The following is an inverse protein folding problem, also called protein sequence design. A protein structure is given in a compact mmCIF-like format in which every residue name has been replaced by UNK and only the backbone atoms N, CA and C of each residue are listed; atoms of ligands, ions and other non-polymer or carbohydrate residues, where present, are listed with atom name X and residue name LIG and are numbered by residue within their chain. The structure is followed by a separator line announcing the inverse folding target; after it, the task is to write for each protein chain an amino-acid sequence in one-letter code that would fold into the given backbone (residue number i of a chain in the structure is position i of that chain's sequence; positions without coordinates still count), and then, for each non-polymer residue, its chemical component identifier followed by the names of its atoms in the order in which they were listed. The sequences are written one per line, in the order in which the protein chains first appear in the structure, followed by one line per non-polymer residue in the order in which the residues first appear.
data_IF_557674309873
#
_entry.id   IF_557674309873
#
_cell.length_a   1.000
_cell.length_b   1.000
_cell.length_c   1.000
_cell.angle_alpha   90.00
_cell.angle_beta   90.00
_cell.angle_gamma   90.00
#
_symmetry.space_group_name_H-M   'P 1'
#
loop_
_entity.id
_entity.type
_entity.pdbx_description
1 polymer ?
#
# COMPACT_ATOMS: atom_id res chain seq x y z
N UNK A 1 -9.88 -15.50 16.25
CA UNK A 1 -10.04 -14.84 15.18
C UNK A 1 -9.26 -15.41 13.58
N UNK A 2 -10.24 -15.42 12.74
CA UNK A 2 -10.18 -15.79 11.54
C UNK A 2 -9.24 -14.90 10.57
N UNK A 3 -8.44 -15.01 9.40
CA UNK A 3 -7.38 -14.20 8.80
C UNK A 3 -8.16 -14.32 8.06
N UNK A 4 -8.16 -12.66 8.17
CA UNK A 4 -8.48 -11.86 6.99
C UNK A 4 -7.54 -11.90 5.56
N UNK A 5 -8.53 -11.87 4.63
CA UNK A 5 -8.54 -12.18 3.03
C UNK A 5 -6.58 -10.54 2.60
N UNK A 6 -5.90 -11.17 2.27
CA UNK A 6 -4.52 -10.23 1.85
C UNK A 6 -3.82 -9.60 3.12
N UNK A 7 -4.19 -10.11 4.59
CA UNK A 7 -3.67 -9.71 6.25
C UNK A 7 -2.47 -11.01 5.91
N UNK A 8 -1.48 -10.47 6.51
CA UNK A 8 -0.15 -11.22 6.66
C UNK A 8 -0.54 -11.83 7.94
N UNK A 9 -0.15 -13.34 8.06
CA UNK A 9 -0.64 -14.29 8.74
C UNK A 9 0.09 -14.14 9.99
N UNK A 10 -0.03 -14.15 11.49
CA UNK A 10 0.66 -13.84 12.61
C UNK A 10 -0.02 -14.70 13.76
N UNK A 11 0.53 -14.85 15.16
CA UNK A 11 -0.26 -16.27 15.92
C UNK A 11 -1.39 -15.26 16.37
N UNK A 12 -1.70 -13.92 16.15
CA UNK A 12 -2.76 -13.28 17.30
C UNK A 12 -4.15 -13.32 16.05
N UNK A 13 -4.14 -13.67 14.81
CA UNK A 13 -4.91 -13.48 13.31
C UNK A 13 -5.62 -14.69 13.07
N UNK A 14 -4.68 -16.05 12.93
CA UNK A 14 -4.71 -17.41 12.44
C UNK A 14 -5.37 -18.03 14.16
N UNK A 15 -6.27 -18.50 13.65
CA UNK A 15 -7.22 -19.55 14.01
C UNK A 15 -6.65 -21.22 14.63
N UNK A 16 -6.47 -21.38 15.61
CA UNK A 16 -5.11 -23.24 15.71
C UNK A 16 -6.76 -23.76 15.45
N UNK A 17 -8.03 -23.55 15.59
CA UNK A 17 -8.93 -24.41 15.21
C UNK A 17 -9.07 -24.81 13.61
N UNK A 18 -8.54 -24.22 12.71
CA UNK A 18 -9.07 -24.00 11.53
C UNK A 18 -7.94 -24.63 10.52
N UNK A 19 -7.87 -25.89 10.25
CA UNK A 19 -6.75 -26.84 9.32
C UNK A 19 -5.99 -25.73 8.56
N UNK A 20 -6.27 -24.99 8.12
CA UNK A 20 -5.96 -23.79 6.85
C UNK A 20 -5.16 -22.75 7.78
N UNK A 21 -5.31 -23.04 8.81
CA UNK A 21 -4.73 -21.29 9.49
C UNK A 21 -3.77 -21.96 10.82
N UNK A 22 -3.85 -23.28 11.19
CA UNK A 22 -3.38 -23.63 12.11
C UNK A 22 -1.79 -23.25 12.28
N UNK A 23 -1.29 -23.76 11.10
CA UNK A 23 -0.06 -23.78 11.15
C UNK A 23 1.16 -22.88 10.35
N UNK A 24 -0.14 -21.99 9.57
CA UNK A 24 0.13 -20.55 9.34
C UNK A 24 1.32 -19.93 9.40
N UNK A 25 1.80 -19.65 11.14
CA UNK A 25 1.97 -18.06 11.45
C UNK A 25 3.56 -19.15 11.47
N UNK A 26 3.65 -20.65 11.55
CA UNK A 26 5.06 -21.34 11.66
C UNK A 26 5.80 -21.09 10.23
N UNK A 27 4.76 -20.97 9.72
CA UNK A 27 5.38 -21.23 8.09
C UNK A 27 6.00 -19.70 7.47
N UNK A 28 5.81 -18.51 8.64
CA UNK A 28 6.34 -17.50 7.87
C UNK A 28 7.80 -17.15 8.19
N UNK A 29 8.30 -16.07 7.74
CA UNK A 29 10.24 -15.97 7.33
C UNK A 29 11.11 -17.25 7.98
N UNK A 30 10.59 -18.27 6.93
CA UNK A 30 11.27 -19.61 6.97
C UNK A 30 12.77 -19.11 7.01
N UNK A 31 13.35 -19.96 8.52
CA UNK A 31 15.08 -20.09 8.11
C UNK A 31 15.60 -20.30 6.86
N UNK A 32 16.60 -19.42 6.60
CA UNK A 32 17.48 -18.97 5.53
C UNK A 32 16.75 -18.48 4.15
N UNK A 33 15.74 -17.80 4.07
CA UNK A 33 15.14 -17.34 3.26
C UNK A 33 15.49 -15.70 3.39
N UNK A 34 15.77 -14.66 2.49
CA UNK A 34 16.41 -13.66 3.06
C UNK A 34 15.40 -12.71 2.16
N UNK A 35 14.61 -11.84 2.91
CA UNK A 35 14.11 -10.18 2.23
C UNK A 35 12.75 -11.26 1.96
N UNK A 36 11.80 -12.01 1.53
CA UNK A 36 10.78 -12.06 1.86
C UNK A 36 9.84 -13.07 3.00
N UNK A 37 9.32 -12.48 4.09
CA UNK A 37 8.37 -13.06 5.48
C UNK A 37 7.77 -13.64 4.82
N UNK A 38 7.60 -14.04 3.25
CA UNK A 38 6.33 -14.80 3.07
C UNK A 38 7.28 -15.37 1.13
N UNK A 39 7.50 -16.75 1.39
CA UNK A 39 8.79 -17.33 -0.02
C UNK A 39 7.33 -17.37 -1.09
N UNK A 40 6.62 -17.90 -0.56
CA UNK A 40 5.34 -18.59 -1.09
C UNK A 40 4.13 -17.91 -1.01
N UNK A 41 2.90 -17.83 -1.86
CA UNK A 41 1.61 -17.15 -2.12
C UNK A 41 0.76 -17.43 -0.09
N UNK A 42 0.14 -16.71 0.17
CA UNK A 42 -0.88 -17.46 1.21
C UNK A 42 -1.34 -18.99 1.10
N UNK A 43 -2.44 -18.93 -0.47
CA UNK A 43 -3.10 -20.02 -0.15
C UNK A 43 -2.25 -21.32 -0.22
N UNK A 44 -1.21 -21.23 -0.95
CA UNK A 44 -0.39 -22.64 -0.92
C UNK A 44 0.29 -22.63 0.41
N UNK A 45 0.02 -21.54 0.85
CA UNK A 45 0.94 -21.96 2.55
C UNK A 45 -0.34 -22.71 3.29
N UNK A 46 -1.76 -22.03 2.99
CA UNK A 46 -2.75 -22.92 3.57
C UNK A 46 -2.99 -23.84 3.50
N UNK A 47 -2.58 -24.39 2.40
CA UNK A 47 -2.71 -25.95 2.21
C UNK A 47 -1.64 -26.57 2.47
N UNK A 48 -0.35 -26.34 3.25
CA UNK A 48 0.64 -26.66 3.46
C UNK A 48 0.17 -26.66 5.26
N UNK A 49 -0.55 -25.77 5.75
CA UNK A 49 -0.89 -25.87 6.83
C UNK A 49 -2.07 -26.62 7.30
N UNK A 50 -2.83 -27.29 6.49
CA UNK A 50 -3.94 -28.39 6.40
C UNK A 50 -3.31 -29.30 6.21
N UNK A 51 -2.25 -29.74 5.05
CA UNK A 51 -1.25 -30.64 5.21
C UNK A 51 -0.86 -31.25 6.95
N UNK A 52 -0.31 -30.41 7.34
CA UNK A 52 0.19 -30.19 8.42
C UNK A 52 -0.37 -30.79 9.85
N UNK A 53 -2.13 -29.88 9.58
CA UNK A 53 -2.76 -30.75 10.83
C UNK A 53 -3.25 -31.99 10.63
N UNK A 54 -3.53 -32.21 9.05
CA UNK A 54 -4.34 -33.45 9.05
C UNK A 54 -3.32 -34.55 9.57
N UNK A 55 -1.90 -34.46 9.55
CA UNK A 55 -0.51 -35.38 9.63
C UNK A 55 -0.34 -35.14 11.06
N UNK A 56 -0.36 -34.72 11.50
CA UNK A 56 0.27 -34.26 12.94
C UNK A 56 -1.38 -33.38 13.73
N UNK A 57 -1.55 -33.33 13.69
CA UNK A 57 -3.25 -32.40 14.55
C UNK A 57 -2.50 -30.87 14.32
N UNK A 58 -3.59 -29.89 15.52
CA UNK A 58 -3.12 -28.69 15.71
C UNK A 58 -1.99 -28.25 16.23
N UNK A 59 -0.94 -27.33 16.10
CA UNK A 59 -0.16 -27.06 17.08
C UNK A 59 -0.21 -27.00 18.49
N UNK A 60 0.70 -27.43 19.34
CA UNK A 60 0.69 -27.35 20.70
C UNK A 60 1.40 -26.67 21.01
N UNK A 61 0.47 -25.24 21.79
CA UNK A 61 0.62 -24.08 22.50
C UNK A 61 1.39 -23.99 23.38
N UNK A 62 1.16 -25.17 24.29
CA UNK A 62 2.30 -25.71 25.67
C UNK A 62 3.54 -25.55 25.75
N UNK A 63 3.78 -26.37 24.93
CA UNK A 63 5.04 -26.65 24.58
C UNK A 63 5.63 -25.59 23.11
N UNK A 64 5.12 -24.72 22.94
CA UNK A 64 5.84 -23.83 21.51
C UNK A 64 6.63 -22.87 22.75
N UNK A 65 8.05 -22.81 21.91
CA UNK A 65 9.66 -22.19 22.56
C UNK A 65 9.75 -21.18 21.96
N UNK A 66 8.89 -20.49 20.56
CA UNK A 66 9.68 -19.31 20.03
C UNK A 66 8.19 -18.74 18.87
N UNK A 67 8.22 -17.27 18.47
CA UNK A 67 7.71 -16.58 18.15
C UNK A 67 8.02 -15.78 16.84
N UNK A 68 7.00 -15.68 15.88
CA UNK A 68 7.78 -14.79 14.65
C UNK A 68 6.79 -13.21 15.04
N UNK A 69 8.31 -12.10 15.14
CA UNK A 69 8.43 -10.81 15.43
C UNK A 69 8.67 -10.34 13.73
N UNK A 70 7.43 -9.85 13.46
CA UNK A 70 7.47 -8.94 11.97
C UNK A 70 8.68 -8.02 11.95
N UNK A 71 9.47 -7.60 11.21
CA UNK A 71 10.16 -6.71 11.02
C UNK A 71 9.78 -5.61 11.24
N UNK A 72 10.52 -4.46 12.19
CA UNK A 72 10.75 -2.95 12.79
C UNK A 72 10.11 -2.01 11.38
N UNK A 73 9.48 -1.44 11.89
CA UNK A 73 9.32 -0.11 11.03
C UNK A 73 10.92 0.40 11.11
N UNK A 74 11.51 1.28 10.26
CA UNK A 74 13.14 1.67 10.61
C UNK A 74 14.22 1.08 10.52
N UNK A 75 13.72 -0.41 10.29
CA UNK A 75 15.01 -1.39 9.59
C UNK A 75 15.50 -1.43 8.43
N UNK A 76 16.63 -1.43 7.93
CA UNK A 76 17.56 -1.32 6.86
C UNK A 76 16.35 -1.99 5.48
N UNK A 77 15.94 -0.98 4.86
CA UNK A 77 15.14 -1.40 3.71
C UNK A 77 13.82 -2.95 4.11
N UNK A 78 12.66 -2.27 4.28
CA UNK A 78 11.65 -3.47 4.25
C UNK A 78 11.63 -4.39 3.36
N UNK A 79 12.20 -4.77 2.10
CA UNK A 79 12.37 -5.75 0.87
C UNK A 79 13.35 -6.61 1.58
N UNK A 80 14.46 -6.69 2.92
CA UNK A 80 15.33 -7.05 2.82
C UNK A 80 15.14 -8.11 4.71
N UNK A 81 14.12 -7.02 5.28
CA UNK A 81 13.87 -7.61 7.26
C UNK A 81 12.65 -8.76 6.57
N UNK A 82 13.20 -9.75 6.53
CA UNK A 82 12.07 -11.49 6.69
C UNK A 82 11.28 -11.53 7.90
N UNK A 83 11.40 -10.83 9.07
CA UNK A 83 11.47 -10.45 10.16
C UNK A 83 12.27 -11.87 11.42
N UNK A 84 12.26 -11.69 12.35
CA UNK A 84 12.95 -12.61 13.26
C UNK A 84 12.19 -13.48 14.29
N UNK A 85 12.79 -14.58 14.31
CA UNK A 85 12.21 -15.53 15.83
C UNK A 85 12.59 -15.48 16.52
N UNK A 86 11.93 -15.30 17.90
CA UNK A 86 12.02 -15.15 18.98
C UNK A 86 11.95 -15.92 19.93
N UNK A 87 12.57 -16.14 21.38
CA UNK A 87 11.95 -16.93 22.52
C UNK A 87 10.53 -16.31 23.03
N UNK A 88 9.98 -15.71 22.78
CA UNK A 88 9.15 -15.02 23.85
C UNK A 88 8.26 -13.96 22.64
N UNK A 89 6.75 -13.64 23.04
CA UNK A 89 6.13 -13.50 22.63
C UNK A 89 6.18 -12.07 21.72
N UNK A 90 5.75 -11.41 20.26
CA UNK A 90 6.07 -9.70 20.37
C UNK A 90 5.36 -8.90 21.71
N UNK A 91 6.18 -8.12 21.61
CA UNK A 91 5.46 -7.05 22.26
C UNK A 91 4.44 -5.92 21.54
N UNK A 92 3.38 -5.77 21.94
CA UNK A 92 2.45 -4.89 21.11
C UNK A 92 2.88 -3.21 20.95
N UNK A 93 3.65 -3.02 21.88
CA UNK A 93 4.72 -2.02 21.71
C UNK A 93 6.15 -1.70 21.33
N UNK A 94 6.54 -3.17 20.69
CA UNK A 94 7.87 -2.78 19.91
C UNK A 94 7.67 -3.00 18.61
N UNK A 95 6.13 -3.37 18.31
CA UNK A 95 5.61 -3.07 16.53
C UNK A 95 5.55 -1.45 16.46
N UNK A 96 5.67 -0.79 16.96
CA UNK A 96 5.38 0.70 16.89
C UNK A 96 6.72 1.59 16.72
N UNK A 97 7.69 1.31 17.58
CA UNK A 97 8.61 1.78 18.20
C UNK A 97 10.09 2.50 16.81
N UNK A 98 10.04 3.15 16.16
CA UNK A 98 11.63 3.98 15.65
C UNK A 98 11.23 5.32 16.55
N UNK A 99 12.40 5.48 17.49
CA UNK A 99 12.95 6.36 18.41
C UNK A 99 14.28 6.98 17.47
N UNK A 100 13.93 7.54 16.01
CA UNK A 100 14.54 8.57 15.50
C UNK A 100 15.57 8.73 15.95
N UNK A 101 15.61 9.50 17.50
CA UNK A 101 16.61 10.53 17.99
C UNK A 101 17.95 9.33 18.91
N UNK A 102 17.37 8.32 18.83
CA UNK A 102 18.15 6.86 19.10
C UNK A 102 19.71 6.57 18.41
N UNK A 103 19.50 6.96 16.55
CA UNK A 103 20.19 6.58 15.60
C UNK A 103 21.24 7.66 15.74
N UNK A 104 22.45 6.99 15.32
CA UNK A 104 23.65 8.37 15.15
C UNK A 104 23.52 9.60 13.94
N UNK A 105 24.21 10.45 14.00
CA UNK A 105 23.68 10.94 13.32
C UNK A 105 24.39 11.03 11.58
N UNK A 106 25.58 10.03 11.73
CA UNK A 106 25.93 9.27 10.44
C UNK A 106 24.82 8.22 9.77
N UNK A 107 24.00 7.46 10.72
CA UNK A 107 23.40 6.80 10.26
C UNK A 107 22.05 7.20 9.87
N UNK A 108 21.61 8.30 10.32
CA UNK A 108 20.24 9.56 10.08
C UNK A 108 20.86 10.04 8.35
N UNK A 109 21.82 10.62 8.11
CA UNK A 109 22.18 11.33 6.75
C UNK A 109 22.28 9.93 5.72
N UNK A 110 22.80 8.99 5.90
CA UNK A 110 22.98 7.92 5.45
C UNK A 110 21.15 7.23 5.26
N UNK A 111 20.70 6.99 6.08
CA UNK A 111 19.08 7.02 5.76
C UNK A 111 18.51 7.85 4.71
N UNK A 112 18.59 9.52 5.07
CA UNK A 112 18.31 10.48 4.48
C UNK A 112 18.89 10.46 2.85
N UNK A 113 20.21 9.97 2.21
CA UNK A 113 20.49 9.69 1.15
C UNK A 113 20.45 8.35 0.40
N UNK A 114 19.40 7.45 1.65
CA UNK A 114 18.95 6.29 0.50
C UNK A 114 17.55 6.84 -0.02
N UNK A 115 16.85 7.44 1.04
CA UNK A 115 15.66 8.30 0.91
C UNK A 115 15.26 8.72 -0.62
N UNK A 116 16.29 9.68 -0.82
CA UNK A 116 16.28 10.37 -1.89
C UNK A 116 16.65 9.35 -3.29
N UNK A 117 17.77 8.77 -3.23
CA UNK A 117 17.84 8.05 -4.23
C UNK A 117 16.99 6.96 -4.42
N UNK A 118 16.14 6.51 -3.61
CA UNK A 118 14.56 5.84 -4.05
C UNK A 118 13.95 6.38 -4.64
N UNK A 119 13.76 7.82 -4.10
CA UNK A 119 12.16 8.36 -5.29
C UNK A 119 13.00 9.07 -6.10
N UNK A 120 14.23 8.63 -6.47
CA UNK A 120 14.62 8.67 -7.94
C UNK A 120 14.90 7.86 -9.16
N UNK A 121 14.71 6.75 -8.56
CA UNK A 121 14.99 5.79 -10.11
C UNK A 121 13.82 4.43 -9.42
N UNK A 122 12.65 4.21 -9.23
CA UNK A 122 11.76 3.55 -9.25
C UNK A 122 10.29 4.00 -10.62
N UNK A 123 10.32 3.83 -11.44
CA UNK A 123 9.21 3.73 -12.22
C UNK A 123 8.87 2.46 -12.37
N UNK A 124 7.81 2.00 -11.47
CA UNK A 124 7.04 0.63 -11.31
C UNK A 124 5.52 0.65 -12.57
N UNK A 125 5.33 -0.64 -13.29
CA UNK A 125 4.39 -0.77 -14.00
C UNK A 125 3.30 -0.64 -13.52
N UNK A 126 2.09 0.19 -13.90
CA UNK A 126 0.79 0.79 -13.00
C UNK A 126 -0.37 -0.86 -13.13
N UNK A 127 -0.47 -1.02 -11.89
CA UNK A 127 -1.52 -1.72 -12.20
C UNK A 127 -2.32 -1.70 -10.50
N UNK A 128 -3.93 -1.43 -10.63
CA UNK A 128 -4.78 0.06 -10.16
C UNK A 128 -4.42 -0.50 -8.30
N UNK A 129 -4.33 0.51 -7.76
CA UNK A 129 -4.10 0.13 -6.03
C UNK A 129 -5.85 0.45 -5.72
N UNK A 130 -5.67 -0.08 -4.66
CA UNK A 130 -7.48 -0.30 -3.70
C UNK A 130 -7.42 1.05 -3.53
N UNK A 131 -8.97 1.52 -3.32
CA UNK A 131 -9.59 2.85 -3.20
C UNK A 131 -9.08 3.68 -1.93
N UNK A 132 -7.91 3.94 -1.56
CA UNK A 132 -7.56 4.70 -0.12
C UNK A 132 -8.20 5.73 -0.65
N UNK A 133 -9.86 6.59 0.39
CA UNK A 133 -10.16 7.54 0.58
C UNK A 133 -9.36 9.16 0.57
N UNK A 134 -8.43 9.23 -0.25
CA UNK A 134 -7.62 10.34 -0.29
C UNK A 134 -8.49 11.15 0.34
N UNK A 135 -8.04 12.33 1.37
CA UNK A 135 -8.88 13.52 1.20
C UNK A 135 -9.10 14.28 0.17
N UNK A 136 -10.34 14.94 -0.47
CA UNK A 136 -10.28 15.66 -1.31
C UNK A 136 -8.86 16.51 -1.82
N UNK A 137 -8.31 16.47 -2.57
CA UNK A 137 -7.12 17.77 -3.12
C UNK A 137 -8.25 18.91 -2.72
N UNK A 138 -7.09 19.88 -1.51
CA UNK A 138 -8.17 21.18 -1.41
C UNK A 138 -7.99 21.83 -2.59
N UNK A 139 -8.74 22.22 -3.82
CA UNK A 139 -8.55 23.46 -4.55
C UNK A 139 -8.04 24.80 -4.05
N UNK A 140 -7.67 25.81 -5.02
CA UNK A 140 -7.68 27.36 -4.09
C UNK A 140 -8.96 27.74 -4.97
N UNK A 141 -9.36 29.10 -3.96
CA UNK A 141 -10.67 29.46 -4.29
C UNK A 141 -10.76 30.02 -5.39
N UNK A 142 -9.78 30.04 -6.54
CA UNK A 142 -10.02 30.36 -7.72
C UNK A 142 -8.94 30.10 -8.28
N UNK A 143 -8.77 28.90 -9.58
CA UNK A 143 -7.86 28.49 -10.51
C UNK A 143 -8.25 28.77 -11.81
N UNK A 144 -6.69 29.59 -13.07
CA UNK A 144 -6.90 29.84 -14.15
C UNK A 144 -7.29 28.35 -14.46
N UNK A 145 -7.52 28.45 -15.79
CA UNK A 145 -8.04 27.08 -16.74
C UNK A 145 -6.61 26.64 -16.87
N UNK A 146 -5.76 27.24 -17.62
CA UNK A 146 -4.56 26.16 -18.27
C UNK A 146 -3.49 25.87 -16.77
N UNK A 147 -3.69 26.40 -15.63
CA UNK A 147 -3.26 25.80 -14.17
C UNK A 147 -4.42 24.71 -13.88
N UNK A 148 -5.24 24.75 -14.10
CA UNK A 148 -5.90 23.52 -13.96
C UNK A 148 -5.65 22.49 -14.73
N UNK A 149 -5.73 22.44 -16.32
CA UNK A 149 -5.25 21.88 -17.56
C UNK A 149 -3.70 20.88 -17.01
N UNK A 150 -3.11 21.87 -16.65
CA UNK A 150 -1.73 21.21 -16.28
C UNK A 150 -1.29 20.40 -15.13
N UNK A 151 -2.52 20.70 -13.67
CA UNK A 151 -2.77 20.10 -13.02
C UNK A 151 -3.45 18.83 -13.06
N UNK A 152 -4.37 18.91 -14.04
CA UNK A 152 -5.37 17.35 -14.65
C UNK A 152 -4.75 16.66 -14.80
N UNK A 153 -3.82 17.38 -16.31
CA UNK A 153 -2.74 16.11 -17.06
C UNK A 153 -3.39 16.48 -18.25
N UNK A 154 -4.27 17.16 -18.88
CA UNK A 154 -5.29 17.60 -19.87
C UNK A 154 -5.37 19.02 -20.73
N UNK A 155 -5.22 18.93 -21.69
CA UNK A 155 -4.78 20.30 -22.48
C UNK A 155 -6.33 21.42 -21.82
N UNK A 156 -5.44 22.58 -22.47
CA UNK A 156 -6.48 23.79 -22.07
C UNK A 156 -7.87 23.84 -22.90
N UNK A 157 -8.00 23.31 -24.17
CA UNK A 157 -9.34 22.69 -25.09
C UNK A 157 -10.45 22.05 -24.33
N UNK A 158 -9.55 21.10 -23.83
CA UNK A 158 -10.69 19.43 -23.10
C UNK A 158 -11.07 20.58 -21.80
N UNK A 159 -11.01 21.52 -21.19
CA UNK A 159 -10.76 21.95 -20.07
C UNK A 159 -11.82 22.79 -20.11
N UNK A 160 -11.99 23.98 -21.22
CA UNK A 160 -12.99 24.17 -21.93
C UNK A 160 -14.22 23.97 -22.67
N UNK A 161 -13.63 22.97 -23.30
CA UNK A 161 -15.21 22.04 -23.49
C UNK A 161 -16.08 21.90 -22.64
N UNK A 162 -15.33 21.26 -21.37
CA UNK A 162 -16.33 20.64 -20.11
C UNK A 162 -16.77 21.81 -19.35
N UNK A 163 -15.77 22.79 -19.11
CA UNK A 163 -16.62 24.38 -18.91
C UNK A 163 -17.65 24.25 -19.68
N UNK A 164 -17.89 24.80 -20.66
CA UNK A 164 -18.64 24.97 -21.81
C UNK A 164 -20.20 24.32 -21.35
N UNK A 165 -19.77 22.54 -21.09
CA UNK A 165 -21.25 21.72 -21.14
C UNK A 165 -21.57 21.71 -19.91
N UNK A 166 -20.72 21.92 -18.28
CA UNK A 166 -21.25 22.14 -17.27
C UNK A 166 -21.54 23.65 -16.96
N UNK A 167 -21.77 24.89 -17.63
CA UNK A 167 -21.93 25.89 -17.72
C UNK A 167 -21.58 26.81 -17.08
N UNK A 168 -20.07 26.33 -16.76
CA UNK A 168 -19.20 27.46 -16.25
C UNK A 168 -18.62 28.80 -17.10
N UNK A 169 -18.52 29.98 -16.64
CA UNK A 169 -18.14 30.34 -17.95
C UNK A 169 -16.70 31.28 -18.08
N UNK A 170 -16.38 29.90 -18.74
CA UNK A 170 -14.89 30.18 -19.04
C UNK A 170 -14.48 30.84 -20.25
N UNK A 171 -14.02 31.49 -21.00
CA UNK A 171 -14.12 32.10 -22.32
C UNK A 171 -12.58 31.52 -23.30
N UNK A 172 -11.46 31.34 -21.78
CA UNK A 172 -10.06 31.63 -22.77
C UNK A 172 -9.10 30.59 -21.47
N UNK A 173 -8.05 30.21 -21.62
CA UNK A 173 -6.83 29.87 -21.07
C UNK A 173 -6.53 30.24 -19.55
N UNK A 174 -6.82 31.63 -20.09
CA UNK A 174 -6.61 32.61 -18.79
C UNK A 174 -7.78 32.98 -17.63
N UNK A 175 -8.88 32.38 -18.22
CA UNK A 175 -10.52 32.09 -17.34
C UNK A 175 -10.01 31.83 -16.01
N UNK A 176 -10.97 32.52 -14.96
CA UNK A 176 -10.56 31.96 -13.59
C UNK A 176 -11.88 31.33 -13.26
N UNK A 177 -11.54 30.09 -11.89
CA UNK A 177 -12.77 29.28 -12.29
C UNK A 177 -13.02 28.61 -10.78
N UNK A 178 -13.65 28.78 -10.16
CA UNK A 178 -14.32 28.69 -8.71
C UNK A 178 -13.62 27.31 -8.37
N UNK A 179 -13.20 27.24 -7.17
CA UNK A 179 -12.09 25.56 -6.69
C UNK A 179 -13.46 24.92 -6.65
N UNK A 180 -14.77 24.94 -6.06
CA UNK A 180 -15.55 23.86 -5.95
C UNK A 180 -16.02 23.32 -7.51
N UNK A 181 -15.76 23.56 -8.60
CA UNK A 181 -16.12 23.30 -9.85
C UNK A 181 -14.95 22.35 -10.32
N UNK A 182 -13.76 22.50 -9.93
CA UNK A 182 -12.91 22.12 -10.09
C UNK A 182 -12.26 20.39 -9.85
N UNK A 183 -12.83 20.12 -8.81
CA UNK A 183 -13.57 18.38 -8.69
C UNK A 183 -14.42 17.77 -9.88
N UNK A 184 -15.81 18.38 -10.31
CA UNK A 184 -16.69 18.47 -11.00
C UNK A 184 -15.96 18.22 -12.51
N UNK A 185 -14.52 19.00 -12.44
CA UNK A 185 -13.94 19.47 -13.86
C UNK A 185 -13.49 18.38 -14.19
N UNK A 186 -12.58 17.91 -13.46
CA UNK A 186 -11.80 16.61 -13.25
C UNK A 186 -12.29 15.16 -13.61
N UNK A 187 -13.20 15.04 -12.58
CA UNK A 187 -13.98 13.67 -12.91
C UNK A 187 -14.44 13.62 -14.01
N UNK A 188 -15.25 14.44 -14.82
CA UNK A 188 -15.72 14.71 -16.01
C UNK A 188 -14.78 14.12 -17.43
N UNK A 189 -13.61 14.35 -17.06
CA UNK A 189 -12.55 14.47 -17.94
C UNK A 189 -12.20 13.16 -17.85
N UNK A 190 -12.23 12.21 -16.50
CA UNK A 190 -11.66 11.04 -16.42
C UNK A 190 -12.89 10.00 -16.86
N UNK A 191 -13.93 10.68 -16.75
CA UNK A 191 -14.90 9.63 -17.12
C UNK A 191 -15.00 9.77 -18.93
N UNK A 192 -14.79 10.91 -19.34
CA UNK A 192 -14.60 10.43 -20.91
C UNK A 192 -13.55 10.10 -21.49
N UNK A 193 -12.32 10.58 -20.92
CA UNK A 193 -11.00 9.69 -21.04
C UNK A 193 -11.16 7.97 -20.97
N UNK A 194 -12.03 7.75 -20.03
CA UNK A 194 -12.43 6.12 -19.92
C UNK A 194 -13.44 5.66 -20.84
N UNK A 195 -14.46 6.31 -21.22
CA UNK A 195 -15.38 6.39 -22.21
C UNK A 195 -14.58 6.23 -24.01
N UNK A 196 -13.53 6.78 -24.32
CA UNK A 196 -13.14 7.08 -25.32
C UNK A 196 -11.89 5.78 -25.53
N UNK A 197 -11.25 5.18 -23.84
CA UNK A 197 -10.45 4.04 -24.49
C UNK A 197 -11.56 2.92 -24.63
N UNK A 198 -13.20 2.87 -24.20
CA UNK A 198 -13.61 1.73 -24.34
C UNK A 198 -14.37 1.92 -26.06
N UNK A 199 -14.56 2.75 -26.42
CA UNK A 199 -14.90 3.02 -27.71
C UNK A 199 -13.97 3.17 -28.65
N UNK A 200 -12.74 2.86 -28.56
CA UNK A 200 -11.53 2.28 -29.36
C UNK A 200 -10.97 1.23 -29.69
N UNK A 201 -12.18 0.22 -29.08
CA UNK A 201 -11.59 -1.28 -28.95
C UNK A 201 -12.92 -2.77 -29.90
N UNK A 202 -13.00 -1.90 -31.19
CA UNK A 202 -14.38 -2.48 -32.00
C UNK A 202 -13.61 -2.47 -33.54
#
# INVERSE_FOLDING_TARGET
MALREGEFPTSENCDITVPEEAWLPALMAIPGIKGAPMPFPVEYLKVLSKRLYEYGGPPNVEVRTTWYHPPRSGDLSPMFAAGEWKDHPPDPNEAQGIDLKSLSKVMQDEVRRQALELDGESTPPREPAPATVTEPPKWPEKIRVHFLAKKVGHTSSEVLAICREMGVPAKSAQSSIPGSRCAAIRDQLRIKAALARRGGAS
#
